data_IF_554493512676
#
_entry.id   IF_554493512676
#
_cell.length_a   1.000
_cell.length_b   1.000
_cell.length_c   1.000
_cell.angle_alpha   90.00
_cell.angle_beta   90.00
_cell.angle_gamma   90.00
#
_symmetry.space_group_name_H-M   'P 1'
#
loop_
_entity.id
_entity.type
_entity.pdbx_description
1 polymer ?
#
# COMPACT_ATOMS: atom_id res chain seq x y z
N UNK A 1 -44.06 10.60 -30.23
CA UNK A 1 -43.10 10.96 -30.92
C UNK A 1 -41.74 11.06 -31.00
N UNK A 2 -40.76 9.78 -30.91
CA UNK A 2 -39.99 9.86 -30.81
C UNK A 2 -38.25 10.87 -31.84
N UNK A 3 -38.12 11.82 -30.90
CA UNK A 3 -37.08 12.34 -32.28
C UNK A 3 -35.77 12.11 -32.70
N UNK A 4 -35.37 11.66 -33.62
CA UNK A 4 -34.16 11.42 -34.15
C UNK A 4 -33.33 12.05 -33.50
N UNK A 5 -31.93 11.56 -33.74
CA UNK A 5 -30.76 11.85 -33.24
C UNK A 5 -30.28 12.99 -34.46
N UNK A 6 -29.84 14.69 -33.92
CA UNK A 6 -29.14 14.87 -34.79
C UNK A 6 -27.90 14.44 -35.57
N UNK A 7 -28.01 15.26 -36.50
CA UNK A 7 -26.44 14.67 -37.47
C UNK A 7 -25.34 15.11 -37.25
N UNK A 8 -25.41 15.86 -36.40
CA UNK A 8 -24.17 16.21 -35.22
C UNK A 8 -23.77 15.01 -34.04
N UNK A 9 -24.87 14.75 -33.65
CA UNK A 9 -24.29 13.57 -32.43
C UNK A 9 -24.07 11.94 -33.08
N UNK A 10 -24.58 11.74 -34.67
CA UNK A 10 -23.91 10.48 -35.43
C UNK A 10 -23.13 11.06 -35.65
N UNK A 11 -22.11 12.06 -36.11
CA UNK A 11 -20.90 11.99 -36.43
C UNK A 11 -20.19 12.66 -35.24
N UNK A 12 -20.24 12.90 -34.24
CA UNK A 12 -19.52 13.07 -33.12
C UNK A 12 -19.30 11.18 -32.52
N UNK A 13 -20.09 10.28 -32.76
CA UNK A 13 -20.53 8.73 -32.53
C UNK A 13 -19.51 8.23 -33.28
N UNK A 14 -19.44 8.58 -35.13
CA UNK A 14 -18.46 8.20 -35.79
C UNK A 14 -16.92 8.63 -35.95
N UNK A 15 -16.89 9.88 -34.89
CA UNK A 15 -15.68 10.24 -35.19
C UNK A 15 -14.87 9.78 -33.66
N UNK A 16 -15.61 9.38 -32.71
CA UNK A 16 -15.19 8.44 -31.40
C UNK A 16 -14.83 7.30 -31.85
N UNK A 17 -15.80 6.36 -32.90
CA UNK A 17 -15.08 5.18 -33.24
C UNK A 17 -14.13 5.03 -34.36
N UNK A 18 -13.73 6.15 -34.56
CA UNK A 18 -12.81 6.13 -35.64
C UNK A 18 -11.11 6.54 -35.46
N UNK A 19 -11.35 7.29 -33.47
CA UNK A 19 -10.06 7.65 -32.99
C UNK A 19 -9.62 6.31 -32.31
N UNK A 20 -10.81 5.64 -32.29
CA UNK A 20 -10.34 4.32 -31.00
C UNK A 20 -9.55 3.21 -32.24
N UNK A 21 -9.62 3.61 -33.81
CA UNK A 21 -8.72 2.45 -34.12
C UNK A 21 -7.38 2.97 -34.55
N UNK A 22 -6.33 3.28 -33.46
CA UNK A 22 -5.01 3.04 -33.01
C UNK A 22 -4.27 1.67 -33.46
N UNK A 23 -3.36 1.43 -33.85
CA UNK A 23 -2.81 0.49 -34.26
C UNK A 23 -3.27 -0.84 -33.52
N UNK A 24 -3.71 -1.23 -33.32
CA UNK A 24 -3.91 -2.04 -32.27
C UNK A 24 -2.80 -3.78 -32.76
N UNK A 25 -2.05 -3.93 -32.15
CA UNK A 25 -1.59 -5.12 -32.75
C UNK A 25 -1.93 -6.65 -31.99
N UNK A 26 -1.70 -6.81 -33.72
CA UNK A 26 -2.65 -8.15 -33.72
C UNK A 26 -1.64 -9.25 -33.71
N UNK A 27 -1.45 -10.06 -32.94
CA UNK A 27 -0.55 -11.47 -32.95
C UNK A 27 -1.45 -12.94 -33.36
N UNK A 28 -0.70 -13.12 -33.82
CA UNK A 28 -0.87 -14.71 -34.14
C UNK A 28 -0.21 -16.02 -33.18
N UNK A 29 -1.42 -16.61 -32.56
CA UNK A 29 -0.74 -17.92 -31.85
C UNK A 29 -1.77 -19.43 -32.28
N UNK A 30 -0.54 -20.18 -32.88
CA UNK A 30 -1.26 -21.65 -32.99
C UNK A 30 -1.02 -22.45 -31.67
N UNK A 31 -2.32 -23.01 -31.21
CA UNK A 31 -2.57 -23.77 -30.51
C UNK A 31 -3.00 -25.21 -30.52
N UNK A 32 -2.25 -26.08 -29.84
CA UNK A 32 -2.40 -27.77 -29.83
C UNK A 32 -3.68 -28.14 -29.67
N UNK A 33 -4.33 -29.16 -30.42
CA UNK A 33 -5.75 -30.09 -30.18
C UNK A 33 -6.21 -30.46 -28.75
N UNK A 34 -7.34 -30.13 -28.34
CA UNK A 34 -7.42 -30.86 -27.07
C UNK A 34 -7.74 -29.27 -26.19
N UNK A 35 -8.10 -29.27 -24.92
CA UNK A 35 -7.96 -28.16 -23.81
C UNK A 35 -7.37 -27.10 -24.04
N UNK A 36 -7.91 -25.89 -24.31
CA UNK A 36 -7.01 -25.02 -24.39
C UNK A 36 -6.50 -24.46 -23.18
N UNK A 37 -7.06 -24.47 -21.98
CA UNK A 37 -6.71 -23.73 -20.60
C UNK A 37 -7.04 -22.62 -20.12
N UNK A 38 -7.78 -22.38 -21.13
CA UNK A 38 -8.86 -20.91 -21.01
C UNK A 38 -9.80 -20.86 -20.08
N UNK A 39 -9.90 -19.54 -19.72
CA UNK A 39 -11.27 -18.94 -19.07
C UNK A 39 -11.88 -18.06 -19.86
N UNK A 40 -12.63 -17.70 -21.02
CA UNK A 40 -12.86 -16.98 -21.79
C UNK A 40 -14.54 -16.14 -21.68
N UNK A 41 -14.47 -14.89 -21.61
CA UNK A 41 -15.92 -13.97 -20.96
C UNK A 41 -16.58 -13.18 -22.77
N UNK A 42 -17.29 -14.58 -23.86
CA UNK A 42 -17.52 -13.53 -25.10
C UNK A 42 -18.57 -12.07 -24.61
N UNK A 43 -17.99 -11.33 -25.66
CA UNK A 43 -18.38 -10.08 -26.12
C UNK A 43 -18.52 -9.51 -27.05
N UNK A 44 -19.15 -8.45 -28.05
CA UNK A 44 -19.30 -7.95 -29.09
C UNK A 44 -18.26 -8.00 -29.88
N UNK A 45 -16.77 -7.95 -29.48
CA UNK A 45 -15.54 -7.51 -29.96
C UNK A 45 -14.87 -8.97 -29.80
N UNK A 46 -15.30 -10.09 -29.81
CA UNK A 46 -14.63 -11.57 -29.22
C UNK A 46 -14.52 -11.60 -27.71
N UNK A 47 -13.39 -12.75 -27.59
CA UNK A 47 -13.90 -13.53 -26.43
C UNK A 47 -12.21 -12.55 -25.92
N UNK A 48 -12.45 -12.13 -24.46
CA UNK A 48 -11.63 -11.65 -23.60
C UNK A 48 -10.87 -13.07 -22.37
N UNK A 49 -10.05 -12.85 -22.26
CA UNK A 49 -8.95 -13.88 -21.31
C UNK A 49 -9.43 -13.24 -19.89
N UNK A 50 -10.16 -14.35 -19.36
CA UNK A 50 -10.48 -13.63 -17.90
C UNK A 50 -9.72 -15.07 -17.10
N UNK A 51 -9.34 -15.94 -17.29
CA UNK A 51 -8.25 -16.66 -16.25
C UNK A 51 -7.33 -17.43 -17.84
N UNK A 52 -5.78 -17.91 -16.94
CA UNK A 52 -5.35 -18.50 -18.22
C UNK A 52 -4.81 -20.00 -17.19
N UNK A 53 -4.48 -20.83 -17.51
CA UNK A 53 -4.62 -22.51 -16.40
C UNK A 53 -2.79 -22.60 -16.68
N UNK A 54 -2.42 -22.47 -14.90
CA UNK A 54 -0.88 -22.61 -15.21
C UNK A 54 -0.13 -23.51 -16.36
N UNK A 55 -0.84 -24.96 -16.37
CA UNK A 55 -0.20 -26.39 -17.25
C UNK A 55 -0.98 -26.06 -19.37
N UNK A 56 -1.72 -25.31 -19.23
CA UNK A 56 -1.69 -24.41 -20.62
C UNK A 56 -0.69 -24.31 -21.41
N UNK A 57 -0.59 -24.72 -22.48
CA UNK A 57 0.68 -24.64 -23.87
C UNK A 57 0.68 -22.53 -24.24
N UNK A 58 -0.71 -22.05 -23.54
CA UNK A 58 -0.94 -20.82 -23.79
C UNK A 58 -0.68 -19.48 -22.93
N UNK A 59 0.34 -20.70 -21.49
CA UNK A 59 0.92 -19.69 -20.15
C UNK A 59 2.15 -19.08 -20.59
N UNK A 60 2.22 -17.76 -20.33
CA UNK A 60 3.65 -16.93 -20.96
C UNK A 60 3.26 -16.24 -22.60
N UNK A 61 2.38 -16.75 -23.39
CA UNK A 61 2.09 -16.57 -24.81
C UNK A 61 0.63 -15.43 -24.52
N UNK A 62 -0.22 -15.07 -24.01
CA UNK A 62 -1.15 -14.35 -23.56
C UNK A 62 -1.08 -13.98 -22.24
N UNK A 63 -2.23 -12.98 -22.51
CA UNK A 63 -1.85 -12.44 -21.16
C UNK A 63 -3.33 -12.28 -20.48
N UNK A 64 -4.03 -11.97 -19.37
CA UNK A 64 -5.33 -11.94 -18.90
C UNK A 64 -5.63 -10.38 -19.60
N UNK A 65 -6.80 -10.41 -20.61
CA UNK A 65 -7.42 -9.66 -20.98
C UNK A 65 -7.15 -9.12 -22.36
N UNK A 66 -6.49 -9.73 -23.09
CA UNK A 66 -6.33 -10.24 -24.44
C UNK A 66 -7.75 -10.53 -24.72
N UNK A 67 -7.52 -10.28 -26.05
CA UNK A 67 -8.85 -10.40 -26.73
C UNK A 67 -8.99 -11.47 -27.90
N UNK A 68 -9.47 -12.31 -27.92
CA UNK A 68 -9.44 -13.65 -29.13
C UNK A 68 -10.86 -13.23 -30.06
N UNK A 69 -10.25 -12.72 -31.29
CA UNK A 69 -11.01 -11.93 -32.12
C UNK A 69 -11.50 -13.44 -33.15
N UNK A 70 -10.50 -14.45 -33.51
CA UNK A 70 -10.69 -15.60 -34.31
C UNK A 70 -10.26 -16.13 -34.39
N UNK A 71 -10.76 -17.72 -34.69
CA UNK A 71 -9.75 -18.89 -34.95
C UNK A 71 -10.23 -19.66 -36.12
N UNK A 72 -9.07 -20.12 -35.87
CA UNK A 72 -8.62 -20.45 -38.31
C UNK A 72 -9.32 -19.44 -38.73
N UNK A 73 -9.33 -18.01 -38.71
CA UNK A 73 -10.17 -16.98 -39.61
C UNK A 73 -11.20 -16.62 -39.24
N UNK A 74 -12.08 -17.63 -38.85
CA UNK A 74 -13.72 -17.43 -38.61
C UNK A 74 -13.54 -16.50 -36.95
N UNK A 75 -14.16 -15.87 -37.43
CA UNK A 75 -14.64 -14.01 -36.45
C UNK A 75 -15.70 -15.08 -35.28
N UNK A 76 -14.97 -14.87 -34.17
CA UNK A 76 -16.03 -15.14 -32.72
C UNK A 76 -17.14 -14.56 -32.35
N UNK A 77 -18.53 -14.91 -32.67
CA UNK A 77 -19.02 -13.95 -32.02
C UNK A 77 -20.19 -14.51 -30.91
N UNK A 78 -19.63 -15.98 -30.51
CA UNK A 78 -20.70 -16.56 -29.68
C UNK A 78 -19.94 -17.77 -28.61
N UNK A 79 -20.43 -18.41 -27.94
CA UNK A 79 -19.48 -19.17 -27.06
C UNK A 79 -19.16 -20.46 -28.03
N UNK A 80 -19.75 -21.14 -28.90
CA UNK A 80 -19.87 -22.31 -29.61
C UNK A 80 -19.01 -21.78 -30.41
N UNK A 81 -18.29 -20.70 -30.89
CA UNK A 81 -17.56 -20.55 -31.70
C UNK A 81 -15.91 -20.73 -31.55
N UNK A 82 -16.21 -20.49 -30.46
CA UNK A 82 -14.99 -21.28 -29.19
C UNK A 82 -14.71 -23.22 -29.45
N UNK A 83 -15.32 -23.77 -29.75
CA UNK A 83 -15.37 -24.74 -30.06
C UNK A 83 -15.15 -25.43 -31.55
N UNK A 84 -14.81 -24.13 -32.30
CA UNK A 84 -14.59 -24.63 -33.60
C UNK A 84 -13.31 -25.35 -34.14
N UNK A 85 -13.41 -26.44 -34.69
CA UNK A 85 -11.83 -27.06 -34.88
C UNK A 85 -11.45 -27.79 -33.51
N UNK A 86 -12.10 -27.85 -32.27
CA UNK A 86 -11.28 -28.16 -31.17
C UNK A 86 -10.51 -29.49 -31.11
N UNK A 87 -10.47 -30.06 -32.08
CA UNK A 87 -9.61 -31.54 -32.16
C UNK A 87 -8.55 -31.81 -33.04
N UNK A 88 -8.26 -30.15 -33.99
CA UNK A 88 -7.02 -30.23 -34.30
C UNK A 88 -6.32 -29.00 -33.94
N UNK A 89 -4.90 -28.82 -34.51
CA UNK A 89 -4.57 -27.37 -34.15
C UNK A 89 -5.09 -26.10 -34.95
N UNK A 90 -5.00 -25.55 -34.17
CA UNK A 90 -6.43 -24.01 -34.37
C UNK A 90 -5.01 -22.66 -34.23
N UNK A 91 -5.38 -21.62 -34.82
CA UNK A 91 -4.92 -20.57 -35.12
C UNK A 91 -5.73 -19.25 -34.35
N UNK A 92 -5.83 -19.01 -33.43
CA UNK A 92 -6.09 -17.66 -32.51
C UNK A 92 -5.53 -16.46 -32.80
N UNK A 93 -6.34 -15.50 -33.73
CA UNK A 93 -6.22 -14.10 -33.57
C UNK A 93 -6.07 -13.10 -32.83
N UNK A 94 -5.21 -12.59 -32.16
CA UNK A 94 -5.67 -11.91 -30.57
C UNK A 94 -5.15 -10.45 -30.82
N UNK A 95 -6.35 -10.08 -30.53
CA UNK A 95 -5.82 -8.07 -30.39
C UNK A 95 -5.43 -8.34 -28.84
N UNK A 96 -4.15 -7.72 -28.99
CA UNK A 96 -3.40 -7.59 -27.61
C UNK A 96 -4.29 -6.49 -26.86
N UNK A 97 -4.25 -6.64 -25.84
CA UNK A 97 -4.80 -5.07 -25.08
C UNK A 97 -3.30 -4.43 -25.20
N UNK A 98 -4.09 -3.37 -25.17
CA UNK A 98 -3.15 -2.36 -25.31
C UNK A 98 -2.50 -2.33 -23.70
N UNK A 99 -0.87 -2.71 -24.02
CA UNK A 99 -0.18 -2.21 -22.97
C UNK A 99 0.23 -0.85 -23.26
N UNK A 100 -0.72 -0.21 -22.40
CA UNK A 100 -0.51 1.01 -21.33
C UNK A 100 0.60 0.26 -20.92
N UNK A 101 1.47 1.09 -20.44
CA UNK A 101 2.37 0.42 -19.65
C UNK A 101 1.73 0.57 -18.35
N UNK A 102 0.93 -0.46 -18.20
CA UNK A 102 0.69 -1.16 -17.13
C UNK A 102 1.81 -1.66 -16.31
N UNK A 103 2.95 -1.16 -16.09
CA UNK A 103 3.65 -1.15 -14.64
C UNK A 103 2.97 -2.22 -13.94
N UNK A 104 3.52 -3.34 -14.00
CA UNK A 104 2.52 -4.56 -13.34
C UNK A 104 2.04 -4.45 -12.30
N UNK A 105 0.73 -4.34 -12.88
CA UNK A 105 -0.67 -4.09 -11.70
C UNK A 105 -0.61 -5.44 -11.01
N UNK A 106 0.07 -6.36 -11.18
CA UNK A 106 0.78 -7.32 -9.97
C UNK A 106 0.93 -5.91 -9.07
N UNK A 107 0.21 -5.09 -8.01
CA UNK A 107 0.63 -4.44 -7.15
C UNK A 107 2.18 -5.38 -6.21
N UNK A 108 3.43 -4.72 -7.13
CA UNK A 108 4.62 -5.25 -6.29
C UNK A 108 3.99 -4.51 -4.87
N UNK A 109 4.38 -5.27 -3.72
CA UNK A 109 3.59 -4.68 -2.83
C UNK A 109 4.42 -3.64 -1.65
N UNK A 110 5.67 -3.56 -2.31
CA UNK A 110 6.71 -2.96 -2.78
C UNK A 110 7.68 -2.98 -3.58
N UNK A 111 8.49 -1.75 -3.52
CA UNK A 111 9.52 -1.41 -5.21
C UNK A 111 10.93 -1.26 -4.09
N UNK A 112 11.93 -1.50 -4.85
CA UNK A 112 13.06 -1.43 -4.65
C UNK A 112 13.81 -0.79 -6.05
N UNK A 113 14.08 0.28 -5.89
CA UNK A 113 14.50 1.09 -6.66
C UNK A 113 16.54 1.63 -6.66
N UNK A 114 17.37 1.05 -6.96
CA UNK A 114 18.47 1.31 -6.84
C UNK A 114 18.64 2.36 -7.64
N UNK A 115 19.08 3.52 -7.03
CA UNK A 115 19.58 5.24 -7.56
C UNK A 115 21.11 5.01 -8.16
N UNK A 116 22.02 3.85 -7.78
CA UNK A 116 23.19 4.32 -8.26
C UNK A 116 23.96 5.18 -9.62
N UNK A 117 22.64 5.36 -10.92
CA UNK A 117 22.87 6.20 -11.56
C UNK A 117 22.48 7.38 -11.75
N UNK A 118 20.93 7.52 -10.98
CA UNK A 118 20.41 8.89 -10.99
C UNK A 118 20.54 9.92 -9.65
N UNK A 119 21.22 9.18 -8.87
CA UNK A 119 21.61 10.34 -7.64
C UNK A 119 22.95 10.18 -7.55
N UNK A 120 24.18 11.46 -7.79
CA UNK A 120 24.98 11.85 -7.80
C UNK A 120 25.68 11.02 -6.59
N UNK A 121 27.27 10.08 -6.17
CA UNK A 121 27.78 10.32 -5.05
C UNK A 121 27.71 10.93 -3.99
N UNK A 122 27.80 12.04 -4.51
CA UNK A 122 28.39 13.08 -3.69
C UNK A 122 27.05 14.22 -2.73
N UNK A 123 26.01 14.09 -3.53
CA UNK A 123 24.52 14.16 -2.68
C UNK A 123 24.39 13.22 -1.41
N UNK A 124 24.52 11.97 -1.73
CA UNK A 124 24.45 11.17 -0.20
C UNK A 124 26.07 11.38 0.65
N UNK A 125 26.71 12.26 0.47
CA UNK A 125 27.83 12.37 1.00
C UNK A 125 27.84 13.84 1.67
N UNK A 126 27.38 14.54 0.76
CA UNK A 126 27.06 16.23 1.22
C UNK A 126 25.72 16.17 2.46
N UNK A 127 24.84 15.69 1.47
CA UNK A 127 23.61 15.11 2.97
C UNK A 127 24.05 14.13 4.11
N UNK A 128 24.82 13.41 3.98
CA UNK A 128 25.14 12.27 5.21
C UNK A 128 26.15 13.47 6.25
N UNK A 129 27.17 14.44 5.68
CA UNK A 129 27.75 15.13 6.28
C UNK A 129 27.34 16.76 7.00
N UNK A 130 26.03 16.90 6.57
CA UNK A 130 25.08 18.22 7.34
C UNK A 130 24.71 17.25 8.41
N UNK A 131 24.38 15.94 7.95
CA UNK A 131 23.88 15.41 9.57
C UNK A 131 24.45 15.31 10.50
N UNK A 132 25.65 14.52 10.04
CA UNK A 132 26.80 14.28 10.74
C UNK A 132 27.14 15.20 11.82
N UNK A 133 27.29 16.43 11.09
CA UNK A 133 27.65 18.12 11.29
C UNK A 133 26.45 18.46 12.57
N UNK A 134 24.97 18.53 12.23
CA UNK A 134 24.04 18.54 12.80
C UNK A 134 23.79 18.07 14.25
N UNK A 135 23.77 16.59 14.14
CA UNK A 135 23.47 15.56 15.00
C UNK A 135 24.77 15.23 15.86
N UNK A 136 26.12 15.98 15.76
CA UNK A 136 27.33 15.49 16.02
C UNK A 136 27.49 15.36 17.91
N UNK A 137 26.56 16.32 18.54
CA UNK A 137 26.75 16.16 19.99
C UNK A 137 25.73 14.88 19.69
N UNK A 138 24.75 14.65 19.73
CA UNK A 138 24.09 13.26 19.61
C UNK A 138 24.37 12.35 19.37
N UNK A 139 25.47 12.12 18.57
CA UNK A 139 26.49 11.34 17.92
C UNK A 139 27.19 10.74 18.59
N UNK A 140 28.07 11.93 19.03
CA UNK A 140 29.32 11.81 20.51
C UNK A 140 28.72 11.19 22.04
N UNK A 141 27.37 11.16 22.16
CA UNK A 141 26.38 10.58 23.37
C UNK A 141 26.52 9.31 23.25
N UNK A 142 25.91 8.84 21.89
CA UNK A 142 26.08 7.47 21.28
C UNK A 142 27.29 6.39 21.66
N UNK A 143 28.46 6.99 21.22
CA UNK A 143 29.80 6.96 20.96
C UNK A 143 30.72 6.57 22.14
N UNK A 144 30.14 7.74 23.28
CA UNK A 144 30.90 7.54 24.93
C UNK A 144 30.72 6.26 25.41
N UNK A 145 29.57 6.36 25.80
CA UNK A 145 29.09 4.71 26.80
C UNK A 145 28.01 4.40 26.41
N UNK A 146 27.59 3.21 26.36
CA UNK A 146 27.42 2.11 27.57
C UNK A 146 28.02 0.62 27.07
N UNK A 147 28.76 0.09 28.24
CA UNK A 147 29.17 -1.01 28.55
C UNK A 147 28.00 -2.20 27.96
N UNK A 148 28.43 -3.59 27.02
CA UNK A 148 27.76 -4.18 27.31
C UNK A 148 27.22 -5.38 28.04
N UNK A 149 27.86 -4.80 29.43
CA UNK A 149 27.19 -5.80 30.54
C UNK A 149 25.82 -5.48 31.04
N UNK A 150 25.24 -4.68 30.72
CA UNK A 150 23.99 -4.49 30.94
C UNK A 150 23.15 -6.08 29.96
N UNK A 151 22.71 -6.98 30.77
CA UNK A 151 21.87 -7.68 30.55
C UNK A 151 20.56 -7.19 30.14
N UNK A 152 20.48 -6.70 29.21
CA UNK A 152 19.34 -5.95 28.50
C UNK A 152 18.15 -7.58 28.40
N UNK A 153 17.47 -8.25 29.01
CA UNK A 153 16.79 -9.09 29.37
C UNK A 153 15.62 -8.52 29.13
N UNK A 154 14.84 -7.68 28.27
CA UNK A 154 13.81 -6.87 28.31
C UNK A 154 13.02 -8.09 26.72
N UNK A 155 12.56 -8.75 27.42
CA UNK A 155 10.78 -9.13 27.42
C UNK A 155 9.97 -8.29 27.27
N UNK A 156 9.43 -8.11 25.97
CA UNK A 156 8.50 -7.07 25.70
C UNK A 156 7.17 -7.80 26.64
N UNK A 157 6.88 -7.82 27.87
CA UNK A 157 5.59 -7.63 28.69
C UNK A 157 6.34 -6.46 29.90
N UNK A 158 5.15 -5.79 29.77
CA UNK A 158 4.36 -4.53 30.50
C UNK A 158 5.16 -4.74 31.81
N UNK A 159 5.26 -3.90 32.81
CA UNK A 159 5.53 -3.42 34.03
C UNK A 159 6.01 -2.28 34.82
N UNK A 160 7.62 -2.72 33.90
CA UNK A 160 8.73 -1.71 34.49
C UNK A 160 8.46 -0.27 33.75
N UNK A 161 8.86 0.99 35.47
CA UNK A 161 8.93 2.39 34.44
C UNK A 161 9.88 2.23 33.50
N UNK A 162 9.75 3.13 32.40
CA UNK A 162 10.25 2.88 30.86
C UNK A 162 11.87 4.03 31.46
N UNK A 163 12.61 3.39 31.70
CA UNK A 163 13.69 4.04 32.50
C UNK A 163 14.06 5.71 32.14
N UNK A 164 14.84 7.03 32.98
CA UNK A 164 15.00 8.14 32.05
C UNK A 164 16.00 7.68 30.31
N UNK A 165 16.90 6.78 30.51
CA UNK A 165 17.71 6.25 28.89
C UNK A 165 16.65 5.74 28.10
N UNK A 166 15.67 5.22 28.20
CA UNK A 166 14.76 4.61 26.92
C UNK A 166 13.57 5.64 26.66
N UNK A 167 13.51 6.35 27.57
CA UNK A 167 12.95 7.77 27.28
C UNK A 167 13.59 8.77 26.41
N UNK A 168 15.63 8.56 26.56
CA UNK A 168 16.44 9.48 25.52
C UNK A 168 16.75 8.93 24.33
N UNK A 169 16.38 7.82 24.41
CA UNK A 169 16.38 7.14 22.99
C UNK A 169 15.44 7.48 22.37
N UNK A 170 14.04 7.40 22.80
CA UNK A 170 13.01 7.48 22.50
C UNK A 170 13.07 8.69 21.60
N UNK A 171 13.34 10.08 22.35
CA UNK A 171 13.37 11.10 21.87
C UNK A 171 14.79 11.80 21.13
N UNK A 172 15.51 11.06 20.77
CA UNK A 172 16.50 11.03 19.86
C UNK A 172 15.50 10.57 18.19
N UNK A 173 14.81 10.02 18.52
CA UNK A 173 14.01 9.34 17.43
C UNK A 173 12.82 10.46 17.10
N UNK A 174 12.58 11.32 17.66
CA UNK A 174 11.16 12.09 17.24
C UNK A 174 11.13 13.51 17.34
N UNK A 175 13.07 13.55 17.35
CA UNK A 175 13.35 14.90 16.69
C UNK A 175 13.13 15.14 15.29
N UNK A 176 11.78 15.95 15.08
CA UNK A 176 11.12 16.30 13.52
C UNK A 176 11.66 17.61 12.75
N UNK A 177 13.41 17.19 12.21
CA UNK A 177 13.58 18.15 11.62
C UNK A 177 13.07 18.54 9.81
N UNK A 178 12.21 19.50 9.23
CA UNK A 178 11.44 19.65 8.17
C UNK A 178 12.55 19.88 6.98
N UNK A 179 13.40 18.70 6.87
CA UNK A 179 14.32 18.50 5.64
C UNK A 179 13.85 18.63 5.04
N UNK A 180 12.76 19.04 4.18
CA UNK A 180 12.11 19.12 3.12
C UNK A 180 13.19 20.32 2.32
N UNK A 181 13.82 21.27 3.21
CA UNK A 181 14.40 22.62 2.63
C UNK A 181 16.01 22.34 2.47
N UNK A 182 16.80 20.86 2.73
CA UNK A 182 17.90 21.34 1.64
C UNK A 182 17.88 21.02 0.46
N UNK A 183 18.18 21.78 -0.60
CA UNK A 183 18.14 22.43 -1.73
C UNK A 183 18.88 21.09 -2.11
N UNK A 184 19.49 19.87 -1.70
CA UNK A 184 20.02 18.38 -2.55
C UNK A 184 19.26 17.76 -2.43
N UNK A 185 18.05 17.25 -1.63
CA UNK A 185 16.95 16.32 -1.03
C UNK A 185 16.08 17.18 -2.20
N UNK A 186 15.83 18.27 -2.15
CA UNK A 186 14.86 18.97 -3.15
C UNK A 186 14.82 19.11 -4.63
N UNK A 187 15.85 18.98 -5.17
CA UNK A 187 16.87 18.82 -6.30
C UNK A 187 16.85 17.62 -6.93
N UNK A 188 17.46 17.14 -6.23
CA UNK A 188 17.86 15.24 -6.66
C UNK A 188 16.56 14.11 -6.44
N UNK A 189 16.36 14.16 -5.08
CA UNK A 189 15.55 12.93 -4.85
C UNK A 189 14.09 13.32 -5.18
N UNK A 190 13.35 14.84 -4.68
CA UNK A 190 12.15 14.68 -4.49
C UNK A 190 11.35 14.73 -6.25
N UNK A 191 11.94 14.72 -7.40
CA UNK A 191 11.95 15.15 -8.60
C UNK A 191 12.01 13.34 -9.02
N UNK A 192 12.78 12.68 -8.61
CA UNK A 192 13.06 11.36 -9.08
C UNK A 192 11.72 10.10 -8.31
N UNK A 193 11.26 10.97 -7.21
CA UNK A 193 9.89 10.26 -5.81
C UNK A 193 9.00 10.63 -7.29
N UNK A 194 8.74 11.30 -7.10
CA UNK A 194 7.39 12.43 -8.02
C UNK A 194 7.30 11.79 -9.19
N UNK A 195 8.29 11.79 -9.70
CA UNK A 195 7.55 11.00 -11.27
C UNK A 195 7.81 9.84 -11.00
N UNK A 196 8.43 8.93 -10.12
CA UNK A 196 8.60 7.35 -10.07
C UNK A 196 6.65 7.02 -9.61
N UNK A 197 6.04 7.66 -8.31
CA UNK A 197 4.79 7.93 -8.14
C UNK A 197 3.59 8.15 -9.73
N UNK A 198 3.87 9.30 -10.29
CA UNK A 198 2.83 9.77 -11.37
C UNK A 198 3.32 8.67 -12.20
N UNK A 199 4.21 8.11 -12.48
CA UNK A 199 4.59 6.62 -13.42
C UNK A 199 3.69 5.35 -12.94
N UNK A 200 3.59 5.10 -11.51
CA UNK A 200 2.84 3.77 -11.07
C UNK A 200 1.85 3.70 -10.38
N UNK A 201 1.20 4.96 -10.19
CA UNK A 201 0.09 5.12 -9.12
C UNK A 201 -0.88 6.39 -10.18
N UNK A 202 -2.53 5.40 -9.92
CA UNK A 202 -3.38 6.73 -10.77
C UNK A 202 -2.80 8.67 -9.68
N UNK A 203 -3.01 9.75 -10.74
CA UNK A 203 -3.32 10.74 -9.80
C UNK A 203 -1.87 11.56 -9.98
N UNK A 204 -2.16 12.75 -9.25
CA UNK A 204 -0.87 14.15 -8.85
C UNK A 204 -0.42 13.71 -7.64
N UNK A 205 0.37 13.45 -7.36
CA UNK A 205 1.34 13.07 -6.35
C UNK A 205 2.16 14.37 -5.17
N UNK A 206 2.32 14.31 -4.13
CA UNK A 206 3.17 15.31 -3.95
C UNK A 206 3.91 14.81 -2.74
N UNK A 207 4.61 15.38 -2.08
CA UNK A 207 5.57 14.63 -0.57
C UNK A 207 4.94 16.04 0.23
N UNK A 208 3.73 15.11 1.30
CA UNK A 208 3.40 15.49 2.42
C UNK A 208 4.67 16.23 3.70
N UNK A 209 5.30 15.17 3.95
CA UNK A 209 6.15 14.97 4.85
C UNK A 209 7.70 14.19 4.59
N UNK A 210 8.53 14.96 4.99
CA UNK A 210 10.11 14.27 5.01
C UNK A 210 10.57 14.24 6.07
N UNK A 211 10.90 13.16 6.51
CA UNK A 211 11.29 12.90 8.30
C UNK A 211 12.93 12.06 7.76
N UNK A 212 14.09 12.59 8.90
CA UNK A 212 14.88 11.91 9.04
C UNK A 212 14.67 10.32 9.74
N UNK A 213 15.33 9.45 9.85
CA UNK A 213 15.53 8.13 10.62
C UNK A 213 16.52 8.30 10.84
N UNK A 214 17.14 7.24 12.21
CA UNK A 214 18.38 7.12 12.55
C UNK A 214 18.17 5.94 13.76
N UNK A 215 19.07 4.74 13.00
CA UNK A 215 19.07 3.63 14.27
C UNK A 215 20.69 3.10 14.35
N UNK A 216 21.16 3.40 15.77
CA UNK A 216 22.30 2.41 15.67
C UNK A 216 22.17 0.80 16.66
N UNK A 217 23.26 -0.11 16.54
CA UNK A 217 23.67 -1.03 16.93
C UNK A 217 22.42 -1.61 18.20
N UNK A 218 21.90 -0.59 19.05
CA UNK A 218 21.59 -0.88 19.86
C UNK A 218 20.46 -0.51 20.24
N UNK A 219 19.64 0.05 19.09
CA UNK A 219 18.19 0.28 18.57
C UNK A 219 17.56 -1.11 18.33
N UNK A 220 16.34 -1.24 19.19
CA UNK A 220 15.67 -2.83 19.43
C UNK A 220 15.11 -2.79 17.94
N UNK A 221 14.77 -3.91 17.72
CA UNK A 221 13.89 -4.51 16.50
C UNK A 221 12.58 -3.71 16.60
N UNK A 222 12.13 -2.86 15.66
CA UNK A 222 10.63 -2.48 15.40
C UNK A 222 9.88 -3.66 15.95
N UNK A 223 8.68 -3.18 16.72
CA UNK A 223 7.47 -4.20 16.06
C UNK A 223 6.84 -4.03 15.10
N UNK A 224 6.16 -5.22 14.41
CA UNK A 224 5.17 -4.66 12.99
C UNK A 224 4.64 -3.94 13.58
N UNK A 225 4.36 -2.57 12.38
CA UNK A 225 3.19 -1.32 12.29
C UNK A 225 2.93 -1.21 11.36
N UNK A 226 1.79 -0.32 11.09
CA UNK A 226 1.57 0.29 9.63
C UNK A 226 1.74 1.40 9.99
N UNK A 227 2.28 2.28 8.82
CA UNK A 227 2.50 3.99 8.96
C UNK A 227 0.74 5.08 8.68
N UNK A 228 -0.10 3.96 7.83
CA UNK A 228 -1.30 4.77 8.21
C UNK A 228 -2.21 4.12 9.42
N UNK A 229 -2.89 5.07 8.99
CA UNK A 229 -4.36 5.10 10.35
C UNK A 229 -5.26 4.39 9.84
N UNK A 230 -5.78 3.41 9.84
CA UNK A 230 -6.77 2.94 9.76
C UNK A 230 -8.08 3.77 8.74
N UNK A 231 -7.80 3.72 7.32
CA UNK A 231 -8.58 4.32 6.73
C UNK A 231 -8.08 5.59 6.20
N UNK A 232 -8.12 6.33 7.30
CA UNK A 232 -8.02 8.03 6.47
C UNK A 232 -7.14 8.78 6.40
N UNK A 233 -5.63 8.13 6.12
CA UNK A 233 -4.82 8.36 5.25
C UNK A 233 -4.00 7.22 4.31
N UNK A 234 -4.48 7.39 2.73
CA UNK A 234 -4.26 6.68 1.85
C UNK A 234 -2.85 7.55 1.37
N UNK A 235 -1.63 6.83 1.84
CA UNK A 235 -0.85 7.52 1.34
C UNK A 235 0.70 6.24 0.78
N UNK A 236 1.38 6.82 -0.23
CA UNK A 236 3.12 5.98 -0.45
C UNK A 236 3.68 6.45 0.45
N UNK A 237 4.61 5.70 1.17
CA UNK A 237 5.72 5.53 1.56
C UNK A 237 6.91 5.47 0.35
N UNK A 238 8.10 6.19 0.55
CA UNK A 238 9.89 6.00 0.29
C UNK A 238 10.47 6.33 0.73
N UNK A 239 11.06 5.37 1.67
CA UNK A 239 12.47 5.17 2.40
C UNK A 239 13.70 4.95 1.38
N UNK A 240 14.18 6.45 1.52
CA UNK A 240 15.68 6.50 0.96
C UNK A 240 17.05 5.62 1.74
N UNK A 241 17.92 4.91 1.46
CA UNK A 241 18.82 4.56 2.22
C UNK A 241 19.74 5.92 1.86
N UNK A 242 20.78 5.99 3.09
CA UNK A 242 21.97 6.70 3.10
C UNK A 242 23.39 6.12 3.58
N UNK A 243 23.23 4.81 3.60
CA UNK A 243 24.04 3.98 4.24
C UNK A 243 23.74 2.59 3.73
N UNK A 244 24.81 1.57 3.35
CA UNK A 244 24.82 0.20 2.98
C UNK A 244 24.16 -0.37 4.23
N UNK A 245 23.42 -1.64 4.30
CA UNK A 245 23.14 -2.97 5.57
C UNK A 245 21.75 -2.18 6.02
N UNK A 246 21.45 -1.41 5.14
CA UNK A 246 19.51 -0.82 5.97
C UNK A 246 18.68 -2.10 6.05
N UNK A 247 18.46 -2.62 7.45
CA UNK A 247 17.76 -3.80 7.65
C UNK A 247 16.35 -3.27 7.53
N UNK A 248 15.52 -4.13 6.78
CA UNK A 248 14.10 -3.61 7.36
C UNK A 248 12.85 -5.43 6.70
N UNK A 249 12.32 -4.87 7.54
CA UNK A 249 11.21 -5.81 7.40
C UNK A 249 9.72 -5.53 6.84
N UNK A 250 9.54 -6.22 5.73
CA UNK A 250 7.83 -6.23 5.45
C UNK A 250 7.41 -7.26 5.13
N UNK A 251 5.90 -7.60 5.85
CA UNK A 251 4.76 -8.67 5.46
C UNK A 251 4.51 -8.71 4.24
N UNK A 252 4.45 -9.80 3.48
CA UNK A 252 3.64 -9.88 2.60
C UNK A 252 1.98 -10.37 2.54
N UNK A 253 1.49 -9.77 1.33
CA UNK A 253 -0.15 -9.95 1.64
C UNK A 253 -0.50 -11.01 0.99
N UNK A 254 0.18 -11.72 0.49
CA UNK A 254 -0.64 -12.79 -0.07
C UNK A 254 0.20 -14.25 0.79
N UNK A 255 1.40 -14.16 1.33
CA UNK A 255 1.45 -15.50 2.26
C UNK A 255 1.62 -15.23 3.32
N UNK A 256 1.55 -14.45 4.12
CA UNK A 256 1.49 -13.66 5.15
C UNK A 256 2.96 -13.46 6.23
N UNK A 257 4.18 -13.63 5.18
CA UNK A 257 5.51 -14.02 4.92
C UNK A 257 6.46 -12.89 5.45
N UNK A 258 7.24 -12.90 6.65
CA UNK A 258 7.72 -11.28 7.30
C UNK A 258 9.22 -11.70 6.15
N UNK A 259 9.39 -10.93 4.90
CA UNK A 259 10.29 -10.70 4.15
C UNK A 259 11.14 -9.61 4.69
N UNK A 260 12.89 -10.43 4.75
CA UNK A 260 13.80 -9.53 4.99
C UNK A 260 14.68 -8.59 4.01
N UNK A 261 14.22 -7.68 4.25
CA UNK A 261 15.28 -6.87 3.18
C UNK A 261 16.87 -6.36 3.97
N UNK A 262 17.43 -6.45 2.97
CA UNK A 262 18.69 -5.77 3.14
C UNK A 262 19.43 -5.15 2.11
N UNK A 263 18.83 -3.49 2.65
CA UNK A 263 18.86 -2.54 1.66
C UNK A 263 20.01 -2.04 1.22
N UNK A 264 21.12 -1.87 0.26
CA UNK A 264 22.43 -1.03 0.29
C UNK A 264 22.09 0.02 0.37
N UNK A 265 22.85 1.46 0.44
CA UNK A 265 23.39 2.65 -0.08
C UNK A 265 22.54 3.09 -1.19
N UNK A 266 21.98 4.28 -1.22
CA UNK A 266 21.31 4.81 -2.34
C UNK A 266 19.99 4.09 -3.15
N UNK A 267 19.48 3.34 -2.48
CA UNK A 267 18.07 2.58 -2.81
C UNK A 267 16.78 3.23 -2.16
N UNK A 268 16.15 3.36 -3.25
CA UNK A 268 14.71 3.81 -2.55
C UNK A 268 13.83 2.74 -2.18
N UNK A 269 13.16 2.38 -1.20
CA UNK A 269 12.03 1.18 -0.96
C UNK A 269 10.48 2.00 -1.42
N UNK A 270 9.72 2.00 -1.96
CA UNK A 270 8.54 2.01 -2.23
C UNK A 270 7.45 1.09 -1.58
N UNK A 271 6.64 1.53 -0.73
CA UNK A 271 5.70 0.96 -0.23
C UNK A 271 4.52 1.84 0.21
N UNK A 272 2.97 1.25 0.03
CA UNK A 272 2.18 1.94 0.64
C UNK A 272 1.73 1.90 2.56
N UNK A 273 1.54 3.26 2.87
CA UNK A 273 1.44 2.95 4.53
C UNK A 273 0.86 1.82 5.16
N UNK A 274 -0.34 1.57 4.57
CA UNK A 274 -1.25 0.36 4.92
C UNK A 274 -0.26 -1.06 5.32
N UNK A 275 1.15 -1.22 4.44
CA UNK A 275 1.79 -2.32 4.53
C UNK A 275 2.28 -2.90 5.90
N UNK A 276 1.88 -3.66 6.56
CA UNK A 276 2.86 -4.16 7.76
C UNK A 276 4.58 -4.15 7.76
N UNK A 277 4.98 -3.62 8.50
CA UNK A 277 6.41 -3.89 8.23
C UNK A 277 7.34 -3.24 9.79
N UNK A 278 8.34 -3.44 9.83
CA UNK A 278 9.12 -3.13 10.54
C UNK A 278 10.72 -2.42 10.03
N UNK A 279 11.44 -1.84 10.94
CA UNK A 279 12.74 -1.73 10.90
C UNK A 279 13.24 -2.29 11.56
N UNK A 280 14.31 -2.96 10.98
CA UNK A 280 15.11 -4.48 11.41
C UNK A 280 15.86 -3.91 11.87
N UNK A 281 17.00 -5.27 13.25
CA UNK A 281 17.78 -5.03 13.89
C UNK A 281 19.46 -4.55 12.84
N UNK A 282 19.50 -3.50 13.41
CA UNK A 282 21.25 -2.97 12.92
C UNK A 282 22.14 -3.63 13.73
N UNK A 283 22.90 -5.22 12.68
CA UNK A 283 23.63 -5.82 13.09
C UNK A 283 24.93 -4.83 12.97
N UNK A 284 25.63 -4.06 12.60
CA UNK A 284 26.53 -3.23 12.40
C UNK A 284 26.91 -2.22 13.88
N UNK A 285 28.04 -2.33 14.13
CA UNK A 285 28.24 -0.67 15.15
C UNK A 285 28.06 0.56 14.34
N UNK A 286 27.95 0.43 13.02
CA UNK A 286 27.42 1.90 12.60
C UNK A 286 25.70 2.43 12.82
N UNK A 287 25.59 3.79 12.83
CA UNK A 287 24.77 4.94 12.81
C UNK A 287 24.14 4.49 11.62
N UNK A 288 23.01 4.42 11.35
CA UNK A 288 22.03 3.90 10.02
C UNK A 288 21.31 5.27 9.80
N UNK A 289 21.64 6.13 8.76
CA UNK A 289 20.64 7.53 8.59
C UNK A 289 19.81 6.87 7.21
N UNK A 290 18.13 6.73 7.38
CA UNK A 290 17.63 6.76 6.03
C UNK A 290 16.41 7.97 6.10
N UNK A 291 16.11 8.66 4.81
CA UNK A 291 15.07 9.39 4.59
C UNK A 291 14.10 8.80 4.06
N UNK A 292 13.07 9.32 5.11
CA UNK A 292 11.70 9.00 5.59
C UNK A 292 10.57 10.22 4.39
N UNK A 293 10.10 9.43 3.63
CA UNK A 293 9.48 10.97 2.60
C UNK A 293 7.25 9.80 2.55
N UNK A 294 6.82 10.95 2.97
CA UNK A 294 5.17 10.25 3.17
C UNK A 294 4.49 11.21 1.72
N UNK A 295 3.88 10.56 0.84
CA UNK A 295 3.67 10.90 -0.56
C UNK A 295 2.40 11.00 -1.04
N UNK A 296 1.38 12.28 -0.45
CA UNK A 296 0.05 11.59 -0.96
C UNK A 296 -0.31 12.17 -2.45
N UNK A 297 -1.99 12.21 -2.45
CA UNK A 297 -2.42 12.70 -3.47
C UNK A 297 -2.33 14.30 -3.34
N UNK A 298 -2.30 15.08 -4.59
CA UNK A 298 -2.02 16.56 -4.25
C UNK A 298 -3.79 17.03 -3.60
N UNK A 299 -4.93 16.09 -3.97
CA UNK A 299 -6.07 16.71 -3.26
C UNK A 299 -6.28 16.69 -2.03
N UNK A 300 -5.34 15.30 -1.83
CA UNK A 300 -5.81 14.69 -0.18
C UNK A 300 -5.02 15.40 0.80
N UNK A 301 -5.21 16.84 0.56
CA UNK A 301 -4.18 17.82 1.69
C UNK A 301 -5.51 17.96 2.29
N UNK A 302 -6.28 17.49 2.41
CA UNK A 302 -7.46 16.98 3.58
C UNK A 302 -6.42 17.56 5.15
N UNK A 303 -6.75 18.38 5.86
CA UNK A 303 -6.75 19.07 7.26
C UNK A 303 -5.35 18.23 7.70
N UNK A 304 -4.23 18.15 7.69
CA UNK A 304 -3.20 17.66 8.52
C UNK A 304 -3.95 17.88 9.87
N UNK A 305 -4.47 17.05 10.42
CA UNK A 305 -5.29 17.01 11.72
C UNK A 305 -3.52 17.10 12.44
N UNK A 306 -3.41 18.18 13.20
CA UNK A 306 -2.46 18.80 13.65
C UNK A 306 -1.84 17.21 14.37
N UNK A 307 -0.57 16.92 15.33
CA UNK A 307 0.23 16.18 15.69
C UNK A 307 -0.27 16.13 16.88
N UNK A 308 -0.62 17.49 17.57
CA UNK A 308 -0.84 17.78 18.73
C UNK A 308 -2.74 17.23 19.17
N UNK A 309 -3.00 17.00 17.94
CA UNK A 309 -4.35 16.09 17.86
C UNK A 309 -4.33 14.28 18.08
N UNK A 310 -2.99 14.29 17.22
CA UNK A 310 -2.11 12.88 17.02
C UNK A 310 -1.89 12.32 18.06
N UNK A 311 -0.94 12.73 19.25
CA UNK A 311 -0.44 12.61 20.21
C UNK A 311 -1.03 12.45 21.72
N UNK A 312 -2.74 12.58 21.81
CA UNK A 312 -3.03 12.27 22.68
C UNK A 312 -3.55 10.76 22.72
N UNK A 313 -2.98 9.62 21.92
CA UNK A 313 -3.27 8.48 21.71
C UNK A 313 -2.45 7.20 21.63
N UNK A 314 -1.67 6.96 22.72
CA UNK A 314 -1.23 5.45 22.63
C UNK A 314 -2.41 4.75 21.87
N UNK A 315 -2.85 3.99 20.66
CA UNK A 315 -3.70 3.59 20.12
C UNK A 315 -3.73 2.02 20.50
N UNK A 316 -3.32 1.84 21.19
CA UNK A 316 -3.01 0.42 22.25
C UNK A 316 -3.52 0.50 23.76
N UNK A 317 -3.64 1.79 24.35
CA UNK A 317 -4.20 1.38 25.50
C UNK A 317 -5.63 1.98 26.08
N UNK A 318 -6.57 1.82 26.92
CA UNK A 318 -7.61 2.12 27.21
C UNK A 318 -7.59 3.26 27.99
N UNK A 319 -8.14 4.11 27.62
CA UNK A 319 -8.13 5.90 28.51
C UNK A 319 -8.62 5.73 30.14
N UNK A 320 -9.55 5.19 30.21
CA UNK A 320 -9.98 4.84 31.76
C UNK A 320 -8.84 4.03 32.54
N UNK A 321 -8.41 3.17 32.14
CA UNK A 321 -7.36 2.05 33.53
C UNK A 321 -5.77 2.07 32.73
N UNK A 322 -5.79 2.64 31.91
CA UNK A 322 -4.19 2.54 31.11
C UNK A 322 -3.79 1.26 30.82
N UNK A 323 -4.81 0.50 30.48
CA UNK A 323 -4.20 -1.56 30.25
C UNK A 323 -3.96 -0.95 28.24
N UNK A 324 -2.78 -1.76 28.36
CA UNK A 324 -2.81 -2.00 26.54
C UNK A 324 -2.82 -3.13 26.21
N UNK A 325 -3.10 -3.09 24.47
CA UNK A 325 -4.16 -4.15 23.60
C UNK A 325 -2.89 -4.34 22.16
N UNK A 326 -3.11 -5.84 22.06
CA UNK A 326 -1.92 -5.44 20.81
C UNK A 326 -3.15 -5.68 19.55
N UNK A 327 -4.43 -5.68 19.81
CA UNK A 327 -5.44 -5.70 18.19
C UNK A 327 -6.39 -4.70 19.07
N UNK A 328 -6.26 -3.60 17.92
CA UNK A 328 -7.67 -2.49 17.69
C UNK A 328 -8.53 -3.43 18.65
N UNK A 329 -9.04 -4.15 18.04
CA UNK A 329 -10.66 -5.06 18.62
C UNK A 329 -10.71 -5.45 19.79
N UNK A 330 -9.76 -5.89 20.54
CA UNK A 330 -9.40 -6.40 21.99
C UNK A 330 -9.47 -4.83 22.86
N UNK A 331 -8.96 -3.83 22.31
CA UNK A 331 -9.01 -2.30 22.93
C UNK A 331 -10.70 -1.97 22.81
N UNK A 332 -11.02 -1.72 21.78
CA UNK A 332 -12.43 -1.40 21.35
C UNK A 332 -13.33 -2.02 22.66
N UNK A 333 -13.22 -3.69 22.34
CA UNK A 333 -13.83 -4.30 23.11
C UNK A 333 -13.84 -4.28 24.85
N UNK A 334 -12.10 -3.89 25.43
CA UNK A 334 -11.98 -3.29 26.71
C UNK A 334 -12.62 -1.59 26.80
N UNK A 335 -12.50 -1.15 26.13
CA UNK A 335 -12.82 0.18 26.31
C UNK A 335 -14.48 0.60 26.33
N UNK A 336 -15.04 -0.69 25.86
CA UNK A 336 -16.13 -0.90 26.35
C UNK A 336 -16.66 -1.86 27.34
N UNK A 337 -15.72 -2.26 28.07
CA UNK A 337 -16.19 -3.08 29.59
C UNK A 337 -15.47 -2.39 30.74
N UNK A 338 -14.37 -1.48 30.74
CA UNK A 338 -13.57 -0.92 31.62
C UNK A 338 -14.11 0.30 32.57
N UNK A 339 -14.57 -0.45 33.69
CA UNK A 339 -15.37 0.72 35.04
C UNK A 339 -14.38 2.02 34.72
N UNK A 340 -13.38 1.96 34.45
CA UNK A 340 -12.69 3.18 34.52
C UNK A 340 -13.09 4.00 33.22
N UNK A 341 -13.56 3.50 32.62
CA UNK A 341 -13.72 4.83 31.37
C UNK A 341 -14.81 5.04 31.03
N UNK A 342 -15.25 6.40 31.45
CA UNK A 342 -16.93 6.90 31.74
C UNK A 342 -17.25 7.37 30.23
N UNK A 343 -16.62 7.43 29.32
CA UNK A 343 -16.96 8.03 28.41
C UNK A 343 -17.16 6.32 27.53
N UNK A 344 -17.07 5.30 28.20
CA UNK A 344 -17.10 3.78 27.46
C UNK A 344 -18.32 3.26 27.79
N UNK A 345 -19.21 3.96 29.41
CA UNK A 345 -20.08 4.09 29.71
C UNK A 345 -21.30 4.64 29.06
N UNK A 346 -21.28 5.83 28.61
CA UNK A 346 -22.43 6.82 28.09
C UNK A 346 -22.31 6.05 26.50
N UNK A 347 -21.14 5.92 25.45
CA UNK A 347 -21.32 5.16 24.41
C UNK A 347 -22.30 3.66 24.90
N UNK A 348 -21.81 3.04 25.48
CA UNK A 348 -22.86 2.02 25.75
C UNK A 348 -23.90 1.90 26.07
N UNK A 349 -23.90 2.85 26.59
CA UNK A 349 -25.56 3.35 27.42
C UNK A 349 -26.40 3.74 25.87
N UNK A 350 -25.59 4.53 24.71
CA UNK A 350 -26.19 5.11 23.83
C UNK A 350 -26.37 3.93 22.94
N UNK A 351 -25.59 3.10 22.64
CA UNK A 351 -25.64 1.72 21.64
C UNK A 351 -26.27 0.84 21.90
N UNK A 352 -26.88 0.78 23.47
CA UNK A 352 -27.99 -0.14 23.59
C UNK A 352 -28.94 0.24 23.31
N UNK A 353 -29.33 1.51 23.43
CA UNK A 353 -30.90 2.43 23.57
C UNK A 353 -31.08 2.39 21.91
N UNK A 354 -30.06 2.47 21.14
CA UNK A 354 -30.03 2.48 19.31
C UNK A 354 -30.60 0.89 19.31
N UNK A 355 -29.58 0.11 20.15
CA UNK A 355 -29.95 -1.52 19.72
C UNK A 355 -31.63 -2.26 20.05
N UNK A 356 -31.98 -1.18 21.07
CA UNK A 356 -33.19 -1.39 21.87
C UNK A 356 -34.35 -0.70 20.97
N UNK A 357 -34.26 0.16 20.32
CA UNK A 357 -35.11 1.16 19.24
C UNK A 357 -34.91 0.12 18.05
N UNK A 358 -34.27 -0.65 17.23
CA UNK A 358 -34.30 -1.31 16.29
C UNK A 358 -34.39 -2.94 16.75
N UNK A 359 -34.80 -3.47 17.97
CA UNK A 359 -35.33 -4.46 18.28
C UNK A 359 -37.33 -3.56 18.29
N UNK A 360 -37.60 -2.87 19.12
CA UNK A 360 -38.41 -2.49 18.91
C UNK A 360 -39.11 -2.00 17.71
N UNK A 361 -38.63 -1.89 16.48
CA UNK A 361 -39.09 -1.70 15.23
C UNK A 361 -38.92 -3.00 14.34
N UNK A 362 -37.85 -3.79 14.30
CA UNK A 362 -38.55 -4.95 13.85
C UNK A 362 -39.58 -5.93 14.63
N UNK A 363 -39.78 -5.59 16.15
CA UNK A 363 -41.13 -6.00 16.74
C UNK A 363 -42.50 -5.66 16.10
N UNK A 364 -42.84 -3.95 15.92
CA UNK A 364 -43.64 -3.86 15.55
C UNK A 364 -44.10 -4.14 13.71
N UNK A 365 -43.44 -4.06 12.88
CA UNK A 365 -43.16 -4.77 11.38
C UNK A 365 -43.60 -6.09 11.36
N UNK A 366 -43.15 -7.11 12.31
CA UNK A 366 -43.98 -8.72 12.92
C UNK A 366 -44.82 -7.94 13.10
N UNK A 367 -45.49 -7.49 14.18
CA UNK A 367 -47.13 -7.09 14.67
C UNK A 367 -47.84 -7.22 13.55
N UNK A 368 -47.43 -5.87 13.21
CA UNK A 368 -48.31 -5.33 11.67
C UNK A 368 -48.35 -6.33 10.35
N UNK A 369 -47.24 -7.02 10.13
CA UNK A 369 -47.14 -7.85 9.27
C UNK A 369 -47.98 -9.83 9.83
N UNK A 370 -48.54 -9.40 11.57
CA UNK A 370 -49.35 -10.90 11.65
C UNK A 370 -50.67 -9.88 11.79
N UNK A 371 -50.83 -9.03 11.69
CA UNK A 371 -52.61 -8.13 12.21
C UNK A 371 -53.10 -8.34 10.22
N UNK A 372 -52.09 -7.87 9.37
CA UNK A 372 -52.13 -7.90 7.63
C UNK A 372 -52.70 -9.05 7.05
N UNK A 373 -52.17 -10.67 7.93
CA UNK A 373 -52.44 -11.74 7.66
C UNK A 373 -53.81 -12.20 8.31
N UNK A 374 -54.37 -11.61 9.39
CA UNK A 374 -55.32 -12.21 10.26
C UNK A 374 -56.63 -11.36 9.65
N UNK A 375 -56.56 -9.81 9.19
CA UNK A 375 -57.59 -9.87 7.78
C UNK A 375 -57.31 -9.85 6.54
#
# INVERSE_FOLDING_TARGET
MMVPPTKAAAAAAAAAATAATAATKIKTLNVAPGKIGLTLKVNLAGATVTSIESSSGCNGKIDVGDVIVAIDGRKLQKVEDCHYNANKARQFTIVLKKKEAVAATTCNEYSLLPLKSQVPPHVIEETLSIFRKKYAKEIAKLKIGAKPNVEINHIFNETQEVTKESKRYQLAVDRRTTLYKSDLVSKHLIPIITKYCQDHYDGTFEIHKTLLLMSDAFCPEQKEHTDGIDNANDFIVALFTLQDNTYFRIRDRLNRELKELVMPQNTLLFFHSLKLHAGGRNPTNEINFRLHFRIGRKHDRTKSISMAEQIRFPETCCYGCGRTYTIYSSRKNHEYTCSLNKEGDAHRAAENDQVRELRAGRKRVRLEAQEMKAT
#
